data_IF_737172742126
#
_entry.id   IF_737172742126
#
_cell.length_a   1.000
_cell.length_b   1.000
_cell.length_c   1.000
_cell.angle_alpha   90.00
_cell.angle_beta   90.00
_cell.angle_gamma   90.00
#
_symmetry.space_group_name_H-M   'P 1'
#
loop_
_entity.id
_entity.type
_entity.pdbx_description
1 polymer ?
#
# COMPACT_ATOMS: atom_id res chain seq x y z
N UNK A 1 -31.91 14.62 61.85
CA UNK A 1 -31.10 13.64 61.11
C UNK A 1 -31.15 12.40 61.03
N UNK A 2 -32.86 11.82 60.03
CA UNK A 2 -33.32 10.53 59.95
C UNK A 2 -32.27 9.68 59.15
N UNK A 3 -31.84 8.47 59.86
CA UNK A 3 -31.22 7.44 59.07
C UNK A 3 -32.25 6.72 57.86
N UNK A 4 -31.69 6.65 56.46
CA UNK A 4 -32.59 5.79 55.72
C UNK A 4 -32.73 4.19 56.42
N UNK A 5 -33.81 3.57 55.84
CA UNK A 5 -34.62 2.50 56.15
C UNK A 5 -33.65 1.67 55.30
N UNK A 6 -33.43 0.09 55.77
CA UNK A 6 -32.83 -1.03 54.84
C UNK A 6 -33.79 -1.35 53.55
N UNK A 7 -34.64 -0.61 53.41
CA UNK A 7 -35.86 -1.01 52.21
C UNK A 7 -35.23 0.57 51.08
N UNK A 8 -35.41 1.45 51.52
CA UNK A 8 -34.32 2.44 50.69
C UNK A 8 -33.26 2.40 49.37
N UNK A 9 -32.15 1.72 50.59
CA UNK A 9 -31.08 0.80 50.21
C UNK A 9 -31.44 -0.22 49.02
N UNK A 10 -32.24 -0.77 48.88
CA UNK A 10 -32.71 -1.97 48.33
C UNK A 10 -33.27 -1.74 46.59
N UNK A 11 -33.76 -0.58 46.93
CA UNK A 11 -34.40 0.58 45.62
C UNK A 11 -33.47 0.85 45.02
N UNK A 12 -32.60 1.69 45.62
CA UNK A 12 -31.18 2.22 44.89
C UNK A 12 -30.85 1.01 44.12
N UNK A 13 -30.56 0.19 44.91
CA UNK A 13 -29.56 -0.89 43.95
C UNK A 13 -30.23 -1.40 43.06
N UNK A 14 -31.31 -1.57 42.86
CA UNK A 14 -32.50 -2.15 41.92
C UNK A 14 -32.26 -1.32 40.60
N UNK A 15 -32.36 0.04 40.88
CA UNK A 15 -32.69 0.79 39.80
C UNK A 15 -31.29 0.79 39.00
N UNK A 16 -30.04 0.94 39.74
CA UNK A 16 -28.79 0.98 39.31
C UNK A 16 -28.34 -0.12 38.71
N UNK A 17 -28.56 -1.25 38.91
CA UNK A 17 -28.64 -2.71 38.02
C UNK A 17 -29.59 -2.43 37.31
N UNK A 18 -30.85 -1.90 36.72
CA UNK A 18 -31.69 -2.33 36.07
C UNK A 18 -31.24 -0.74 35.05
N UNK A 19 -30.82 0.05 35.24
CA UNK A 19 -29.95 1.22 34.66
C UNK A 19 -28.61 0.88 33.56
N UNK A 20 -27.83 -0.14 34.29
CA UNK A 20 -26.51 -1.05 34.05
C UNK A 20 -26.63 -2.02 33.04
N UNK A 21 -27.89 -2.20 32.79
CA UNK A 21 -28.57 -3.02 31.89
C UNK A 21 -29.02 -2.56 30.55
N UNK A 22 -29.91 -1.77 30.78
CA UNK A 22 -29.89 -1.21 29.83
C UNK A 22 -28.98 -0.39 29.04
N UNK A 23 -28.34 0.30 29.38
CA UNK A 23 -27.18 0.92 28.65
C UNK A 23 -26.24 -0.23 28.03
N UNK A 24 -26.13 -1.73 29.02
CA UNK A 24 -25.51 -3.03 28.16
C UNK A 24 -26.09 -3.40 26.81
N UNK A 25 -27.62 -3.25 26.85
CA UNK A 25 -28.31 -3.66 25.26
C UNK A 25 -28.35 -2.67 24.75
N UNK A 26 -28.03 -1.60 24.72
CA UNK A 26 -27.97 -0.55 24.07
C UNK A 26 -26.69 -0.67 23.29
N UNK A 27 -25.44 -0.68 23.96
CA UNK A 27 -24.39 -0.79 23.08
C UNK A 27 -24.15 -1.75 22.64
N UNK A 28 -24.87 -2.47 22.67
CA UNK A 28 -24.45 -4.01 21.98
C UNK A 28 -25.46 -4.43 20.91
N UNK A 29 -26.18 -3.56 20.86
CA UNK A 29 -27.10 -2.75 19.17
C UNK A 29 -26.72 -2.18 18.34
N UNK A 30 -25.58 -1.27 18.67
CA UNK A 30 -25.27 0.12 18.02
C UNK A 30 -23.51 -0.57 17.61
N UNK A 31 -23.54 -1.58 18.11
CA UNK A 31 -21.77 -2.13 17.57
C UNK A 31 -22.20 -2.95 16.77
N UNK A 32 -23.55 -4.04 16.49
CA UNK A 32 -24.18 -4.18 15.41
C UNK A 32 -24.42 -3.87 14.26
N UNK A 33 -24.74 -2.75 14.55
CA UNK A 33 -25.47 -1.69 13.12
C UNK A 33 -24.27 -1.49 12.30
N UNK A 34 -23.00 -1.26 12.88
CA UNK A 34 -21.60 -0.44 12.27
C UNK A 34 -21.02 -1.76 11.30
N UNK A 35 -21.20 -2.50 11.64
CA UNK A 35 -21.28 -3.97 10.65
C UNK A 35 -21.60 -4.69 10.01
N UNK A 36 -23.19 -4.66 10.14
CA UNK A 36 -24.70 -4.81 9.36
C UNK A 36 -24.76 -4.35 7.70
N UNK A 37 -23.84 -3.18 8.14
CA UNK A 37 -24.05 -2.22 6.25
C UNK A 37 -23.35 -2.70 5.21
N UNK A 38 -22.73 -4.51 5.77
CA UNK A 38 -22.58 -5.06 3.93
C UNK A 38 -23.06 -4.84 2.61
N UNK A 39 -24.28 -5.56 2.89
CA UNK A 39 -25.41 -5.55 2.01
C UNK A 39 -26.00 -4.15 1.30
N UNK A 40 -25.76 -3.30 1.62
CA UNK A 40 -26.33 -1.71 1.20
C UNK A 40 -25.14 -1.27 0.34
N UNK A 41 -23.64 -1.82 0.78
CA UNK A 41 -22.37 -1.03 0.03
C UNK A 41 -22.85 -1.59 -1.64
N UNK A 42 -22.95 -2.50 -1.75
CA UNK A 42 -22.94 -3.76 -2.96
C UNK A 42 -24.01 -3.01 -3.77
N UNK A 43 -25.10 -2.61 -3.01
CA UNK A 43 -26.34 -2.15 -4.16
C UNK A 43 -25.73 -0.30 -4.69
N UNK A 44 -25.48 0.20 -3.47
CA UNK A 44 -25.07 1.50 -3.92
C UNK A 44 -23.84 2.20 -4.90
N UNK A 45 -23.14 0.47 -5.11
CA UNK A 45 -21.86 0.51 -6.39
C UNK A 45 -22.30 0.00 -7.51
N UNK A 46 -23.49 -0.48 -7.53
CA UNK A 46 -24.29 -1.06 -8.65
C UNK A 46 -24.80 0.66 -9.50
N UNK A 47 -25.13 1.53 -9.27
CA UNK A 47 -26.19 2.40 -9.07
C UNK A 47 -25.96 3.90 -10.05
N UNK A 48 -24.33 3.77 -9.77
CA UNK A 48 -24.68 5.41 -10.37
C UNK A 48 -23.54 4.85 -11.79
N UNK A 49 -23.85 5.14 -13.22
CA UNK A 49 -23.52 5.59 -14.04
C UNK A 49 -23.42 6.60 -14.93
N UNK A 50 -21.91 7.12 -15.49
CA UNK A 50 -21.98 8.57 -15.70
C UNK A 50 -21.55 8.08 -17.18
N UNK A 51 -22.04 9.11 -18.48
CA UNK A 51 -21.13 9.05 -19.62
C UNK A 51 -20.42 10.12 -19.75
N UNK A 52 -19.56 10.29 -20.78
CA UNK A 52 -18.80 11.36 -20.78
C UNK A 52 -19.61 12.25 -21.54
N UNK A 53 -18.82 13.42 -21.25
CA UNK A 53 -19.78 14.75 -21.89
C UNK A 53 -18.92 15.83 -23.22
N UNK A 54 -17.79 15.13 -22.99
CA UNK A 54 -16.83 15.71 -24.25
C UNK A 54 -16.08 14.38 -24.84
N UNK A 55 -15.33 15.01 -25.74
CA UNK A 55 -14.61 13.33 -26.80
C UNK A 55 -13.52 13.71 -25.95
N UNK A 56 -12.48 12.74 -25.29
CA UNK A 56 -11.23 11.83 -25.05
C UNK A 56 -10.43 13.01 -25.36
N UNK A 57 -10.55 12.85 -27.03
CA UNK A 57 -9.18 14.27 -27.40
C UNK A 57 -9.14 15.50 -26.91
N UNK A 58 -9.94 16.21 -26.87
CA UNK A 58 -10.11 17.69 -26.22
C UNK A 58 -9.44 17.49 -24.56
N UNK A 59 -9.36 16.44 -24.15
CA UNK A 59 -8.33 16.70 -23.09
C UNK A 59 -7.31 17.35 -23.23
N UNK A 60 -6.67 17.21 -24.10
CA UNK A 60 -5.44 17.90 -24.61
C UNK A 60 -5.30 19.74 -24.37
N UNK A 61 -6.22 19.89 -24.67
CA UNK A 61 -6.64 21.36 -24.09
C UNK A 61 -6.72 21.96 -23.26
N UNK A 62 -7.19 20.70 -22.23
CA UNK A 62 -7.05 21.10 -20.52
C UNK A 62 -5.36 21.26 -20.13
N UNK A 63 -4.42 21.29 -20.76
CA UNK A 63 -3.03 21.57 -20.72
C UNK A 63 -3.05 23.10 -20.05
N UNK A 64 -2.51 23.51 -18.89
CA UNK A 64 -1.93 24.35 -18.18
C UNK A 64 -0.46 24.49 -17.36
N UNK A 65 -0.13 25.35 -17.14
CA UNK A 65 1.47 25.44 -16.32
C UNK A 65 1.69 24.70 -15.49
N UNK A 66 0.49 24.26 -14.61
CA UNK A 66 -0.12 22.91 -13.85
C UNK A 66 0.49 21.95 -14.40
N UNK A 67 -0.21 21.30 -15.23
CA UNK A 67 0.19 20.23 -15.74
C UNK A 67 0.23 20.13 -17.54
N UNK A 68 0.62 19.06 -18.51
CA UNK A 68 0.59 19.13 -19.61
C UNK A 68 -0.31 17.36 -20.45
N UNK A 69 -1.17 17.37 -20.85
CA UNK A 69 -1.85 16.58 -21.15
C UNK A 69 -1.02 16.21 -22.59
N UNK A 70 0.09 15.06 -22.60
CA UNK A 70 0.50 14.81 -23.50
C UNK A 70 0.22 13.79 -24.58
N UNK A 71 -0.95 12.99 -24.47
CA UNK A 71 -1.85 12.37 -25.39
C UNK A 71 -3.35 12.38 -24.43
N UNK A 72 -4.20 12.16 -25.52
CA UNK A 72 -5.65 11.31 -24.58
C UNK A 72 -5.97 10.58 -25.94
N UNK A 73 -6.39 9.49 -25.98
CA UNK A 73 -6.50 8.65 -26.90
C UNK A 73 -7.67 7.46 -26.66
N UNK A 74 -8.84 7.64 -27.41
CA UNK A 74 -10.29 6.55 -26.58
C UNK A 74 -9.22 5.28 -27.26
N UNK A 75 -9.21 3.91 -26.26
CA UNK A 75 -9.14 2.96 -26.35
C UNK A 75 -10.38 1.88 -26.58
N UNK A 76 -10.27 0.94 -27.06
CA UNK A 76 -11.44 0.03 -27.55
C UNK A 76 -11.67 -0.54 -26.50
N UNK A 77 -12.57 -1.29 -26.01
CA UNK A 77 -12.86 -2.12 -25.35
C UNK A 77 -12.49 -3.66 -26.16
N UNK A 78 -11.80 -4.33 -25.32
CA UNK A 78 -11.66 -5.77 -25.73
C UNK A 78 -12.23 -6.70 -24.35
N UNK A 79 -11.64 -8.46 -24.86
CA UNK A 79 -12.53 -8.87 -23.58
C UNK A 79 -12.04 -9.23 -22.13
N UNK A 80 -10.88 -8.01 -21.92
CA UNK A 80 -10.21 -7.92 -21.14
C UNK A 80 -10.96 -6.10 -20.22
N UNK A 81 -10.81 -5.32 -21.12
CA UNK A 81 -11.12 -4.00 -19.95
C UNK A 81 -12.00 -3.32 -21.11
N UNK A 82 -12.54 -2.70 -20.41
CA UNK A 82 -13.89 -1.77 -21.31
C UNK A 82 -13.38 -0.48 -22.02
N UNK A 83 -14.70 -0.23 -22.78
CA UNK A 83 -13.54 1.03 -23.53
C UNK A 83 -13.15 2.35 -22.73
N UNK A 84 -12.64 3.07 -22.50
CA UNK A 84 -12.16 4.14 -21.99
C UNK A 84 -11.44 5.10 -22.81
N UNK A 85 -11.00 6.37 -21.96
CA UNK A 85 -10.16 7.59 -22.39
C UNK A 85 -9.06 7.32 -21.49
N UNK A 86 -7.64 6.91 -22.58
CA UNK A 86 -6.09 6.66 -21.55
C UNK A 86 -5.50 8.41 -21.79
N UNK A 87 -5.50 8.78 -20.53
CA UNK A 87 -4.88 9.77 -20.53
C UNK A 87 -3.49 9.83 -20.00
N UNK A 88 -1.94 10.35 -20.46
CA UNK A 88 -0.88 10.20 -20.64
C UNK A 88 -0.47 11.60 -20.85
N UNK A 89 0.28 11.88 -19.39
CA UNK A 89 0.20 13.26 -18.97
C UNK A 89 1.69 13.90 -17.82
N UNK A 90 1.99 14.89 -18.00
CA UNK A 90 3.42 15.45 -17.72
C UNK A 90 2.92 16.30 -16.31
N UNK A 91 3.12 16.51 -15.13
CA UNK A 91 3.41 17.56 -14.28
C UNK A 91 4.55 18.19 -13.71
N UNK A 92 4.82 18.85 -14.02
CA UNK A 92 6.75 19.70 -13.85
C UNK A 92 7.15 19.67 -12.48
N UNK A 93 8.55 19.31 -12.27
CA UNK A 93 8.83 18.95 -13.48
C UNK A 93 9.42 17.52 -14.30
N UNK A 94 9.15 16.91 -14.32
CA UNK A 94 9.08 14.86 -14.36
C UNK A 94 8.12 14.27 -13.88
N UNK A 95 7.16 14.49 -13.44
CA UNK A 95 6.18 13.74 -12.83
C UNK A 95 5.23 13.25 -14.55
N UNK A 96 5.34 11.83 -14.69
CA UNK A 96 4.31 11.26 -15.39
C UNK A 96 3.41 10.72 -14.89
N UNK A 97 2.20 10.91 -15.22
CA UNK A 97 0.99 10.52 -14.90
C UNK A 97 0.02 9.53 -16.29
N UNK A 98 -0.74 8.18 -15.69
CA UNK A 98 -1.93 7.82 -16.72
C UNK A 98 -3.07 7.83 -15.65
N UNK A 99 -3.97 8.81 -16.60
CA UNK A 99 -5.23 8.55 -16.38
C UNK A 99 -6.29 7.98 -17.21
N UNK A 100 -6.89 6.65 -16.43
CA UNK A 100 -7.96 5.84 -17.54
C UNK A 100 -9.48 6.21 -17.46
N UNK A 101 -10.15 7.17 -17.91
CA UNK A 101 -11.56 7.27 -18.01
C UNK A 101 -12.45 6.69 -18.49
N UNK A 102 -13.03 5.63 -17.81
CA UNK A 102 -13.99 4.63 -18.83
C UNK A 102 -15.09 5.54 -19.30
N UNK A 103 -15.88 4.59 -20.15
CA UNK A 103 -17.44 5.38 -20.98
C UNK A 103 -18.71 5.08 -19.66
N UNK A 104 -18.18 4.66 -18.83
CA UNK A 104 -19.22 4.15 -18.20
C UNK A 104 -18.46 4.30 -16.63
N UNK A 105 -18.86 5.25 -16.15
CA UNK A 105 -18.19 5.54 -14.77
C UNK A 105 -19.06 5.85 -13.48
N UNK A 106 -18.39 4.81 -12.76
CA UNK A 106 -19.40 4.74 -11.16
C UNK A 106 -19.05 6.22 -10.28
N UNK A 107 -18.41 7.31 -11.02
CA UNK A 107 -18.07 8.00 -9.99
C UNK A 107 -16.93 8.25 -8.71
N UNK A 108 -16.22 6.96 -9.37
CA UNK A 108 -14.86 7.16 -7.96
C UNK A 108 -14.03 7.03 -8.91
N UNK A 109 -12.58 7.50 -8.79
CA UNK A 109 -11.02 7.31 -8.70
C UNK A 109 -10.42 6.24 -7.98
N UNK A 110 -10.10 5.56 -8.70
CA UNK A 110 -8.97 4.24 -8.35
C UNK A 110 -7.51 5.02 -8.56
N UNK A 111 -7.03 4.92 -7.51
CA UNK A 111 -5.31 5.17 -7.57
C UNK A 111 -4.61 4.17 -6.61
N UNK A 112 -3.62 3.89 -7.74
CA UNK A 112 -2.98 2.77 -6.77
C UNK A 112 -1.24 3.10 -6.62
N UNK A 113 -0.41 2.26 -6.01
CA UNK A 113 0.73 3.00 -5.29
C UNK A 113 1.89 2.07 -6.03
N UNK A 114 3.18 2.72 -5.07
CA UNK A 114 4.04 2.16 -6.41
C UNK A 114 5.00 1.25 -5.10
N UNK A 115 5.76 0.64 -5.69
CA UNK A 115 6.44 -0.79 -5.26
C UNK A 115 8.09 0.12 -5.56
N UNK A 116 9.20 -1.05 -4.71
CA UNK A 116 10.36 -0.06 -3.86
C UNK A 116 10.76 1.18 -3.77
N UNK A 117 11.64 1.84 -5.10
CA UNK A 117 11.99 3.08 -5.19
C UNK A 117 11.23 3.76 -6.33
N UNK A 118 10.09 3.45 -6.77
CA UNK A 118 9.16 4.00 -7.57
C UNK A 118 9.67 3.69 -9.22
N UNK A 119 9.48 4.95 -9.81
CA UNK A 119 9.42 4.82 -11.02
C UNK A 119 9.73 3.68 -12.50
N UNK A 120 8.25 2.88 -11.90
CA UNK A 120 7.80 1.98 -12.88
C UNK A 120 6.89 2.64 -13.91
N UNK A 121 7.15 2.91 -14.91
CA UNK A 121 5.93 3.37 -16.09
C UNK A 121 4.72 2.33 -16.14
N UNK A 122 3.67 3.23 -16.31
CA UNK A 122 2.06 2.94 -16.54
C UNK A 122 2.54 1.55 -17.30
N UNK A 123 2.79 1.33 -18.05
CA UNK A 123 2.99 0.23 -19.39
C UNK A 123 3.45 -0.81 -18.19
N UNK A 124 3.95 -0.80 -17.18
CA UNK A 124 4.25 -2.63 -16.34
C UNK A 124 3.20 -3.08 -16.64
N UNK A 125 3.28 -4.48 -17.05
CA UNK A 125 2.19 -5.26 -16.69
C UNK A 125 1.40 -5.50 -15.22
N UNK A 126 2.10 -5.43 -14.51
CA UNK A 126 1.67 -5.39 -12.83
C UNK A 126 0.79 -3.72 -12.98
N UNK A 127 1.16 -3.26 -13.34
CA UNK A 127 0.33 -1.45 -13.20
C UNK A 127 -0.88 -1.51 -14.23
N UNK A 128 -0.57 -2.86 -15.24
CA UNK A 128 -1.75 -2.76 -16.32
C UNK A 128 -2.98 -3.09 -15.73
N UNK A 129 -2.52 -4.56 -14.80
CA UNK A 129 -3.39 -5.48 -14.17
C UNK A 129 -4.32 -4.32 -13.33
N UNK A 130 -3.42 -4.09 -12.05
CA UNK A 130 -4.03 -3.53 -11.24
C UNK A 130 -5.16 -2.27 -11.76
N UNK A 131 -4.95 -1.35 -13.06
CA UNK A 131 -5.47 -0.91 -13.64
C UNK A 131 -7.27 -1.20 -14.27
N UNK A 132 -6.67 -2.46 -15.16
CA UNK A 132 -7.34 -3.11 -15.76
C UNK A 132 -8.89 -4.10 -15.03
N UNK A 133 -8.17 -4.19 -13.93
CA UNK A 133 -9.08 -4.64 -12.78
C UNK A 133 -9.64 -3.83 -12.10
N UNK A 134 -9.96 -2.27 -12.07
CA UNK A 134 -10.31 -1.12 -12.03
C UNK A 134 -11.57 -0.33 -12.87
N UNK A 135 -10.72 -0.71 -14.12
CA UNK A 135 -11.84 -0.44 -15.20
C UNK A 135 -12.85 -1.13 -15.19
N UNK A 136 -12.83 -2.65 -15.36
CA UNK A 136 -13.91 -3.37 -15.48
C UNK A 136 -14.83 -3.24 -14.31
N UNK A 137 -14.33 -2.11 -12.93
CA UNK A 137 -15.70 -2.15 -12.41
C UNK A 137 -15.69 -0.68 -12.03
N UNK A 138 -15.76 -0.02 -13.32
CA UNK A 138 -16.03 1.31 -13.94
C UNK A 138 -15.65 2.29 -12.99
N UNK A 139 -14.77 2.06 -12.33
CA UNK A 139 -13.32 3.35 -12.07
C UNK A 139 -12.78 3.70 -12.62
N UNK A 140 -12.54 5.19 -12.44
CA UNK A 140 -11.57 6.04 -13.39
C UNK A 140 -10.32 5.61 -13.11
N UNK A 141 -8.86 5.33 -13.63
CA UNK A 141 -8.01 4.73 -12.73
C UNK A 141 -6.37 5.89 -12.57
N UNK A 142 -5.82 6.07 -11.69
CA UNK A 142 -4.74 7.07 -11.74
C UNK A 142 -3.36 6.31 -11.82
N UNK A 143 -2.74 6.41 -11.85
CA UNK A 143 -0.96 6.24 -11.63
C UNK A 143 -0.01 7.24 -12.36
N UNK A 144 1.08 6.92 -11.18
CA UNK A 144 2.00 8.11 -11.48
C UNK A 144 3.30 7.38 -11.35
N UNK A 145 4.78 7.86 -11.70
CA UNK A 145 6.22 6.99 -11.85
C UNK A 145 6.79 8.06 -10.85
N UNK A 146 5.92 8.54 -10.17
CA UNK A 146 7.01 9.95 -9.18
C UNK A 146 7.75 10.68 -9.33
N UNK A 147 7.92 11.04 -10.63
CA UNK A 147 9.51 11.94 -11.12
C UNK A 147 10.46 11.63 -11.50
N UNK A 148 10.63 9.86 -11.61
CA UNK A 148 11.35 9.43 -12.49
C UNK A 148 10.96 8.12 -13.42
N UNK A 149 12.23 7.53 -14.56
CA UNK A 149 11.98 6.52 -14.57
C UNK A 149 12.96 5.51 -13.90
N UNK A 150 12.66 4.62 -13.57
CA UNK A 150 14.12 3.07 -12.94
C UNK A 150 14.60 2.11 -13.89
N UNK A 151 14.18 2.97 -15.05
CA UNK A 151 15.45 1.59 -16.51
C UNK A 151 15.92 3.33 -17.04
N UNK A 152 16.28 4.55 -16.50
CA UNK A 152 17.22 5.30 -16.74
C UNK A 152 17.55 5.53 -15.41
N UNK A 153 17.39 5.96 -14.53
CA UNK A 153 17.84 6.34 -13.07
C UNK A 153 17.80 4.92 -11.90
N UNK A 154 18.03 3.75 -12.39
CA UNK A 154 18.11 2.67 -11.10
C UNK A 154 18.33 2.93 -10.54
N UNK A 155 17.95 2.34 -9.11
CA UNK A 155 17.86 2.15 -7.66
C UNK A 155 17.49 3.59 -6.65
N UNK A 156 18.58 4.32 -6.21
CA UNK A 156 18.03 5.57 -5.02
C UNK A 156 18.72 6.40 -6.12
N UNK A 157 19.53 6.29 -7.48
CA UNK A 157 20.30 7.58 -8.52
C UNK A 157 19.16 8.85 -8.76
N UNK A 158 17.91 8.49 -8.98
CA UNK A 158 17.61 9.65 -9.30
C UNK A 158 17.32 10.48 -8.24
N UNK A 159 17.35 10.48 -7.34
CA UNK A 159 17.58 11.19 -6.15
C UNK A 159 19.16 12.27 -5.51
N UNK A 160 19.87 11.51 -6.48
CA UNK A 160 21.29 11.74 -6.46
C UNK A 160 21.98 13.57 -6.64
N UNK A 161 21.69 14.35 -5.95
CA UNK A 161 21.85 15.65 -6.45
C UNK A 161 20.62 16.26 -6.85
N UNK A 162 19.61 15.74 -6.81
CA UNK A 162 18.29 16.17 -7.40
C UNK A 162 17.05 16.26 -5.62
N UNK A 163 17.11 16.96 -5.43
CA UNK A 163 16.01 17.31 -4.25
C UNK A 163 15.03 17.86 -4.63
N UNK A 164 14.17 17.63 -5.87
CA UNK A 164 13.45 17.91 -6.84
C UNK A 164 12.69 16.43 -6.97
N UNK A 165 13.13 15.86 -7.28
CA UNK A 165 12.77 14.35 -7.77
C UNK A 165 12.63 13.60 -6.19
N UNK A 166 13.56 14.10 -5.33
CA UNK A 166 13.13 13.36 -4.02
C UNK A 166 12.30 14.41 -3.31
N UNK A 167 11.53 15.15 -3.42
CA UNK A 167 10.27 15.68 -2.88
C UNK A 167 8.87 14.75 -3.81
N UNK A 168 9.89 15.02 -4.97
CA UNK A 168 8.23 14.25 -6.15
C UNK A 168 8.15 12.74 -5.51
N UNK A 169 9.25 11.94 -5.34
CA UNK A 169 9.16 10.58 -4.63
C UNK A 169 8.58 10.84 -3.18
N UNK A 170 8.77 11.73 -2.60
CA UNK A 170 8.30 11.56 -0.75
C UNK A 170 6.76 11.48 -0.66
N UNK A 171 6.51 13.15 -1.63
CA UNK A 171 4.59 13.20 -1.44
C UNK A 171 4.22 13.80 -2.37
N UNK A 172 4.73 14.70 -3.17
CA UNK A 172 4.07 15.73 -4.05
C UNK A 172 4.14 14.81 -5.19
N UNK A 173 4.77 14.27 -6.32
CA UNK A 173 4.25 13.11 -7.23
C UNK A 173 2.61 12.71 -6.88
N UNK A 174 2.16 11.96 -6.00
CA UNK A 174 1.10 11.49 -5.45
C UNK A 174 -0.31 12.45 -5.24
N UNK A 175 -0.04 13.57 -4.46
CA UNK A 175 -0.32 14.58 -4.55
C UNK A 175 -0.97 15.62 -5.30
N UNK A 176 -0.10 15.73 -6.40
CA UNK A 176 -0.85 16.42 -7.33
C UNK A 176 -1.29 15.39 -8.90
N UNK A 177 -0.73 14.18 -8.45
CA UNK A 177 -1.74 13.42 -9.89
C UNK A 177 -3.26 13.08 -9.39
N UNK A 178 -3.08 12.91 -8.14
CA UNK A 178 -4.66 12.55 -7.66
C UNK A 178 -5.74 14.20 -8.31
N UNK A 179 -4.73 14.98 -8.00
CA UNK A 179 -5.77 16.70 -8.31
C UNK A 179 -6.04 16.63 -9.50
N UNK A 180 -5.23 16.52 -10.15
CA UNK A 180 -4.92 16.46 -11.99
C UNK A 180 -5.97 15.38 -12.66
N UNK A 181 -5.96 14.56 -12.15
CA UNK A 181 -6.74 13.41 -12.61
C UNK A 181 -8.36 13.96 -11.69
N UNK A 182 -8.51 14.30 -10.74
CA UNK A 182 -9.81 14.56 -10.65
C UNK A 182 -10.29 16.03 -11.18
N UNK A 183 -9.59 16.71 -11.76
CA UNK A 183 -9.96 17.63 -12.47
C UNK A 183 -10.25 17.58 -14.19
N UNK A 184 -9.33 16.51 -14.40
CA UNK A 184 -9.84 16.13 -15.96
C UNK A 184 -10.93 15.13 -15.76
N UNK A 185 -11.16 14.20 -14.93
CA UNK A 185 -12.48 13.44 -14.89
C UNK A 185 -13.63 14.66 -14.61
N UNK A 186 -13.86 15.58 -14.01
CA UNK A 186 -14.89 16.62 -13.67
C UNK A 186 -14.88 17.23 -14.88
N UNK A 187 -13.73 17.39 -15.91
CA UNK A 187 -13.85 18.32 -17.47
C UNK A 187 -14.70 17.04 -18.09
N UNK A 188 -14.05 15.86 -18.20
CA UNK A 188 -14.66 14.74 -18.99
C UNK A 188 -16.01 14.20 -18.98
N UNK A 189 -16.67 14.32 -17.21
CA UNK A 189 -17.82 13.83 -17.36
C UNK A 189 -19.21 15.20 -16.88
N UNK A 190 -18.33 16.43 -17.15
CA UNK A 190 -18.64 17.72 -16.13
C UNK A 190 -19.59 17.19 -14.79
N UNK A 191 -18.84 16.56 -14.49
CA UNK A 191 -19.11 16.38 -12.65
C UNK A 191 -17.69 15.70 -11.80
N UNK A 192 -17.78 16.00 -10.87
CA UNK A 192 -16.73 15.70 -9.97
C UNK A 192 -16.91 13.97 -9.58
N UNK A 193 -16.03 13.83 -9.16
CA UNK A 193 -15.59 12.43 -8.56
C UNK A 193 -16.60 12.41 -7.30
N UNK A 194 -17.38 11.33 -7.22
CA UNK A 194 -18.31 11.04 -5.90
C UNK A 194 -17.31 10.84 -4.48
N UNK A 195 -15.95 10.04 -4.79
CA UNK A 195 -15.09 9.28 -3.90
C UNK A 195 -13.95 9.14 -4.91
N UNK A 196 -12.45 8.98 -4.19
CA UNK A 196 -11.35 8.98 -3.98
C UNK A 196 -10.79 7.96 -3.62
N UNK A 197 -9.95 7.09 -3.59
CA UNK A 197 -9.49 5.57 -3.24
C UNK A 197 -7.69 5.42 -3.53
N UNK A 198 -7.49 5.44 -2.68
CA UNK A 198 -5.77 5.20 -2.60
C UNK A 198 -5.66 3.70 -2.23
N UNK A 199 -4.87 2.55 -2.78
CA UNK A 199 -4.30 1.29 -2.63
C UNK A 199 -3.21 0.83 -2.52
N UNK A 200 -2.18 0.79 -1.73
CA UNK A 200 -0.36 0.86 -2.10
C UNK A 200 -0.17 -0.31 -0.75
N UNK A 201 0.89 -1.39 -1.17
CA UNK A 201 1.50 -1.90 -0.73
C UNK A 201 2.86 -1.02 -0.42
N UNK A 202 3.93 -1.67 0.70
CA UNK A 202 5.17 -1.15 0.90
C UNK A 202 5.26 0.01 0.94
N UNK A 203 6.60 0.47 -0.33
CA UNK A 203 6.52 1.72 -0.60
C UNK A 203 4.88 2.86 -1.02
N UNK A 204 4.22 1.39 -1.73
CA UNK A 204 2.61 2.52 -1.74
C UNK A 204 1.79 2.52 -0.34
N UNK A 205 2.41 1.59 0.67
CA UNK A 205 1.48 1.56 1.81
C UNK A 205 2.44 3.35 2.68
N UNK A 206 3.46 3.39 2.38
CA UNK A 206 4.04 4.31 3.06
C UNK A 206 3.35 5.86 2.31
N UNK A 207 3.34 5.94 1.10
CA UNK A 207 2.70 6.39 0.30
C UNK A 207 1.24 6.93 0.94
N UNK A 208 0.44 6.28 0.95
CA UNK A 208 -0.77 6.32 1.83
C UNK A 208 -0.78 6.54 3.23
N UNK A 209 0.24 6.42 3.97
CA UNK A 209 0.39 7.02 5.32
C UNK A 209 0.24 8.64 4.90
N UNK A 210 1.25 9.45 4.25
CA UNK A 210 1.90 10.30 4.03
C UNK A 210 0.71 10.78 3.72
N UNK A 211 -0.51 10.12 2.72
CA UNK A 211 -1.31 11.11 2.01
C UNK A 211 -2.19 11.39 3.52
N UNK A 212 -2.78 10.25 3.84
CA UNK A 212 -3.94 10.29 5.04
C UNK A 212 -3.52 11.79 5.70
N UNK A 213 -1.97 11.66 6.13
CA UNK A 213 -1.35 12.77 6.80
C UNK A 213 -1.56 14.09 6.55
N UNK A 214 -0.90 14.41 5.67
CA UNK A 214 -0.47 15.80 4.48
C UNK A 214 -1.19 15.99 3.89
N UNK A 215 -2.51 15.28 3.40
CA UNK A 215 -3.07 15.99 2.27
C UNK A 215 -4.81 14.71 2.17
N UNK A 216 -4.90 14.76 3.44
CA UNK A 216 -6.15 14.14 4.17
C UNK A 216 -8.00 14.22 2.90
N UNK A 217 -7.79 15.51 2.40
CA UNK A 217 -8.77 15.56 0.99
C UNK A 217 -8.33 15.35 -0.57
N UNK A 218 -7.39 14.32 -0.28
CA UNK A 218 -6.90 13.90 -1.55
C UNK A 218 -7.67 12.44 -1.38
N UNK A 219 -7.98 11.62 -0.51
CA UNK A 219 -8.61 10.21 -1.08
C UNK A 219 -9.54 10.36 0.12
N UNK A 220 -10.55 9.80 -0.07
CA UNK A 220 -12.13 9.13 0.76
C UNK A 220 -11.69 7.97 1.56
N UNK A 221 -10.99 7.02 1.22
CA UNK A 221 -10.71 5.62 1.72
C UNK A 221 -9.06 5.11 1.48
N UNK A 222 -8.76 4.79 2.09
CA UNK A 222 -6.96 4.24 2.19
C UNK A 222 -6.57 3.17 2.23
N UNK A 223 -6.11 2.23 1.87
CA UNK A 223 -5.35 1.04 2.08
C UNK A 223 -3.69 1.02 1.65
N UNK A 224 -3.55 1.09 3.26
CA UNK A 224 -1.74 1.16 3.32
C UNK A 224 -1.45 -0.31 4.16
N UNK A 225 -0.80 -1.28 2.87
CA UNK A 225 -0.82 -2.59 2.80
C UNK A 225 0.94 -2.62 3.23
N UNK A 226 1.25 -3.07 4.41
CA UNK A 226 2.57 -3.51 4.70
C UNK A 226 3.75 -2.09 4.71
N UNK A 227 3.03 -0.63 5.12
CA UNK A 227 3.68 0.36 5.06
C UNK A 227 5.06 0.43 5.04
N UNK A 228 5.95 1.14 4.47
CA UNK A 228 7.47 1.22 4.63
C UNK A 228 7.53 2.50 5.25
N UNK A 229 7.03 2.23 6.71
CA UNK A 229 6.67 3.81 7.60
C UNK A 229 8.02 4.12 7.72
N UNK A 230 9.15 3.64 8.69
CA UNK A 230 10.13 4.63 9.16
C UNK A 230 10.87 4.15 7.88
N UNK A 231 11.31 5.17 7.03
CA UNK A 231 11.72 4.63 5.84
C UNK A 231 13.52 4.72 5.77
N UNK A 232 13.66 5.93 6.47
CA UNK A 232 15.13 6.10 6.76
C UNK A 232 15.81 5.01 7.32
N UNK A 233 15.35 4.77 8.83
CA UNK A 233 15.87 3.06 9.45
C UNK A 233 15.84 2.19 8.45
N UNK A 234 14.78 1.72 7.77
CA UNK A 234 14.80 0.82 6.82
C UNK A 234 15.62 0.97 5.81
N UNK A 235 16.13 1.89 5.28
CA UNK A 235 17.09 2.00 4.06
C UNK A 235 18.52 1.75 4.74
N UNK A 236 18.93 2.20 5.63
CA UNK A 236 20.44 2.28 7.28
C UNK A 236 20.31 0.61 7.11
N UNK A 237 18.94 0.13 7.98
CA UNK A 237 19.49 -1.40 8.11
C UNK A 237 19.36 -2.03 6.95
N UNK A 238 18.53 -1.90 5.36
CA UNK A 238 19.42 -2.54 4.26
C UNK A 238 20.70 -2.16 3.79
N UNK A 239 21.32 -0.96 4.08
CA UNK A 239 22.68 -1.00 3.41
C UNK A 239 23.75 -1.75 4.79
N UNK A 240 23.33 -1.51 5.95
CA UNK A 240 24.08 -2.16 6.80
C UNK A 240 24.40 -3.61 6.78
N UNK A 241 23.06 -4.40 6.45
CA UNK A 241 23.02 -5.80 6.18
C UNK A 241 23.83 -6.16 5.01
N UNK A 242 23.41 -5.48 4.13
CA UNK A 242 24.29 -5.70 2.53
C UNK A 242 25.73 -5.40 2.67
N UNK A 243 26.48 -4.40 4.15
CA UNK A 243 27.65 -4.56 3.47
C UNK A 243 28.28 -5.74 4.48
N UNK A 244 27.28 -6.36 5.73
CA UNK A 244 27.54 -7.47 6.17
C UNK A 244 27.70 -8.63 5.16
N UNK A 245 26.81 -8.80 4.60
CA UNK A 245 26.58 -9.93 3.47
C UNK A 245 27.87 -9.98 2.78
N UNK A 246 27.95 -8.60 1.80
CA UNK A 246 28.76 -8.65 1.07
C UNK A 246 30.26 -9.20 1.86
N UNK A 247 30.55 -9.24 2.46
CA UNK A 247 31.92 -9.96 3.09
C UNK A 247 32.10 -11.27 3.28
N UNK A 248 31.23 -11.84 2.73
CA UNK A 248 30.63 -13.03 3.09
C UNK A 248 30.43 -14.34 1.72
N UNK A 249 30.62 -15.48 2.23
CA UNK A 249 30.47 -16.33 0.77
C UNK A 249 29.42 -17.07 0.81
N UNK A 250 27.98 -16.66 1.37
CA UNK A 250 26.37 -17.27 1.58
C UNK A 250 26.30 -17.33 0.20
N UNK A 251 26.61 -18.89 0.30
CA UNK A 251 25.56 -19.39 -1.25
C UNK A 251 24.20 -19.65 -0.66
N UNK A 252 23.50 -20.25 -1.55
CA UNK A 252 22.43 -20.42 -1.69
C UNK A 252 22.32 -22.18 -0.66
N UNK A 253 22.69 -23.02 -1.11
CA UNK A 253 23.05 -24.12 -0.30
C UNK A 253 23.25 -23.62 0.80
N UNK A 254 24.10 -22.85 1.16
CA UNK A 254 24.29 -22.55 2.89
C UNK A 254 23.26 -21.81 3.58
N UNK A 255 22.39 -20.96 2.83
CA UNK A 255 21.07 -20.60 3.11
C UNK A 255 20.13 -21.36 3.37
N UNK A 256 19.87 -22.42 2.70
CA UNK A 256 19.02 -23.48 2.81
C UNK A 256 19.29 -24.51 4.01
N UNK A 257 20.78 -24.48 4.04
CA UNK A 257 21.11 -25.41 5.85
C UNK A 257 20.89 -24.20 7.13
N UNK A 258 21.42 -23.18 6.82
CA UNK A 258 20.85 -22.10 7.79
C UNK A 258 19.33 -22.13 8.11
N UNK A 259 18.47 -22.09 6.99
CA UNK A 259 17.00 -22.29 7.30
C UNK A 259 16.65 -23.80 7.91
N UNK A 260 17.33 -24.71 7.11
CA UNK A 260 16.91 -25.88 8.27
C UNK A 260 17.69 -25.95 9.57
N UNK A 261 18.38 -25.59 10.08
CA UNK A 261 19.11 -25.16 11.40
C UNK A 261 17.96 -24.51 12.30
N UNK A 262 17.63 -23.28 11.77
CA UNK A 262 16.54 -22.44 12.63
C UNK A 262 15.30 -22.94 12.68
N UNK A 263 14.91 -23.81 11.66
CA UNK A 263 13.41 -24.59 11.84
C UNK A 263 13.44 -25.11 12.39
N UNK A 264 14.59 -26.36 12.65
CA UNK A 264 14.62 -27.41 13.87
C UNK A 264 14.87 -26.82 15.03
N UNK A 265 15.23 -25.89 15.39
CA UNK A 265 15.62 -25.32 16.83
C UNK A 265 14.08 -24.28 17.19
N UNK A 266 13.68 -23.96 16.55
CA UNK A 266 12.54 -22.76 16.91
C UNK A 266 11.23 -23.08 16.60
N UNK A 267 10.75 -24.09 15.21
CA UNK A 267 9.18 -24.20 14.80
C UNK A 267 8.76 -25.09 15.98
N UNK A 268 9.24 -25.71 16.67
CA UNK A 268 8.53 -26.72 17.82
C UNK A 268 8.04 -25.51 18.96
N UNK A 269 8.74 -24.61 18.89
CA UNK A 269 9.04 -23.93 20.23
C UNK A 269 7.31 -23.38 20.47
N UNK A 270 6.02 -23.46 19.20
CA UNK A 270 4.71 -22.79 19.85
C UNK A 270 3.70 -24.24 20.04
N UNK A 271 4.84 -25.13 19.84
CA UNK A 271 3.96 -26.21 20.02
C UNK A 271 3.67 -27.30 18.87
N UNK A 272 3.69 -26.74 17.96
CA UNK A 272 3.64 -27.47 16.08
C UNK A 272 4.84 -27.34 15.69
N UNK A 273 5.61 -28.28 14.90
CA UNK A 273 6.67 -28.64 14.04
C UNK A 273 5.87 -28.64 12.40
N UNK A 274 5.22 -27.02 12.42
CA UNK A 274 4.91 -26.98 10.97
C UNK A 274 5.13 -26.20 9.74
N UNK A 275 6.43 -25.78 10.18
CA UNK A 275 7.18 -25.40 9.35
C UNK A 275 7.33 -23.47 9.59
N UNK A 276 6.46 -23.10 10.56
CA UNK A 276 5.95 -21.84 10.86
C UNK A 276 6.62 -21.35 12.48
N UNK A 277 7.29 -20.67 12.45
CA UNK A 277 7.87 -20.35 13.56
C UNK A 277 6.77 -19.02 13.84
N UNK A 278 5.96 -19.59 15.05
CA UNK A 278 5.04 -17.85 14.99
C UNK A 278 5.24 -16.81 15.82
N UNK A 279 6.08 -16.99 16.64
CA UNK A 279 6.69 -16.03 17.53
C UNK A 279 8.22 -16.57 17.31
N UNK A 280 8.99 -15.64 16.24
CA UNK A 280 10.83 -15.37 16.41
C UNK A 280 11.79 -14.80 17.37
N UNK A 281 10.70 -14.21 18.42
CA UNK A 281 11.30 -13.39 19.30
C UNK A 281 11.73 -14.62 20.71
N UNK A 282 10.91 -15.73 20.48
CA UNK A 282 11.22 -16.40 21.52
C UNK A 282 12.05 -17.66 20.91
N UNK A 283 12.84 -18.12 19.98
CA UNK A 283 14.02 -18.51 19.15
C UNK A 283 15.20 -17.59 19.85
N UNK A 284 15.62 -18.62 20.46
CA UNK A 284 17.33 -18.31 21.63
C UNK A 284 17.72 -18.95 20.66
N UNK A 285 17.90 -18.59 19.02
CA UNK A 285 19.28 -18.73 18.20
C UNK A 285 20.64 -17.64 17.63
N UNK A 286 21.53 -18.84 18.18
CA UNK A 286 23.14 -18.26 18.02
C UNK A 286 23.65 -18.56 17.08
N UNK A 287 24.09 -17.65 16.15
CA UNK A 287 24.97 -18.12 14.85
C UNK A 287 25.97 -19.22 15.26
N UNK A 288 26.73 -18.13 16.32
CA UNK A 288 27.95 -18.68 16.30
C UNK A 288 28.13 -19.86 17.29
N UNK A 289 27.24 -19.95 18.00
CA UNK A 289 26.66 -21.23 19.04
C UNK A 289 26.11 -22.41 18.12
N UNK A 290 25.01 -22.22 17.08
CA UNK A 290 24.13 -23.18 16.57
C UNK A 290 24.33 -23.56 15.61
N UNK A 291 25.49 -22.71 14.41
CA UNK A 291 25.86 -23.70 13.31
C UNK A 291 27.17 -23.94 13.28
N UNK A 292 27.36 -25.45 12.84
CA UNK A 292 28.76 -25.97 12.62
C UNK A 292 29.66 -24.95 11.65
N UNK A 293 30.87 -24.98 12.32
CA UNK A 293 31.81 -23.74 12.01
C UNK A 293 32.80 -24.79 10.80
N UNK A 294 33.20 -24.36 10.10
CA UNK A 294 33.95 -25.18 9.50
C UNK A 294 35.33 -25.07 9.77
N UNK A 295 36.24 -26.65 9.56
CA UNK A 295 37.57 -26.60 9.61
C UNK A 295 38.10 -25.81 8.18
N UNK A 296 39.77 -25.58 8.41
CA UNK A 296 39.92 -24.83 6.98
C UNK A 296 40.02 -25.57 5.67
N UNK A 297 39.70 -27.17 6.20
CA UNK A 297 39.28 -27.67 4.58
C UNK A 297 38.36 -27.55 4.18
N UNK A 298 37.63 -27.32 4.54
CA UNK A 298 35.99 -27.29 4.59
C UNK A 298 34.76 -26.34 4.06
N UNK A 299 35.81 -24.80 3.90
CA UNK A 299 35.20 -23.72 3.99
C UNK A 299 34.59 -23.58 2.52
N UNK A 300 34.44 -24.64 1.40
CA UNK A 300 33.40 -24.68 0.34
C UNK A 300 32.45 -25.51 0.68
N UNK A 301 32.06 -26.08 2.03
CA UNK A 301 31.19 -26.90 1.91
C UNK A 301 30.06 -26.05 2.40
N UNK A 302 28.64 -26.88 2.08
CA UNK A 302 27.49 -26.02 2.66
C UNK A 302 26.85 -26.96 3.54
N UNK A 303 27.70 -27.51 4.15
CA UNK A 303 27.35 -28.20 5.76
C UNK A 303 28.04 -27.34 7.00
N UNK A 304 28.44 -26.54 6.58
CA UNK A 304 29.39 -25.64 7.32
C UNK A 304 29.71 -24.26 7.20
N UNK A 305 29.98 -23.32 8.37
CA UNK A 305 29.88 -21.96 8.36
C UNK A 305 30.95 -21.44 8.49
N UNK A 306 31.99 -20.47 7.52
CA UNK A 306 33.04 -20.27 8.06
C UNK A 306 33.19 -18.69 9.06
N UNK A 307 33.88 -18.52 9.30
CA UNK A 307 34.16 -17.57 10.80
C UNK A 307 33.53 -15.80 10.02
N UNK A 308 33.58 -15.79 9.15
CA UNK A 308 33.14 -14.31 8.12
C UNK A 308 31.91 -14.57 7.99
N UNK A 309 31.39 -15.78 7.60
CA UNK A 309 29.68 -16.22 7.56
C UNK A 309 29.06 -16.23 8.59
N UNK A 310 29.57 -16.37 9.83
CA UNK A 310 28.97 -16.42 11.50
C UNK A 310 28.74 -15.39 11.68
N UNK A 311 30.21 -14.34 11.15
CA UNK A 311 30.03 -13.01 11.87
C UNK A 311 29.12 -11.96 10.86
N UNK A 312 28.66 -12.29 9.58
CA UNK A 312 27.78 -11.29 8.43
C UNK A 312 26.51 -12.16 9.34
N UNK A 313 26.17 -13.46 9.58
CA UNK A 313 24.90 -13.80 10.11
C UNK A 313 24.32 -12.97 11.65
#
# INVERSE_FOLDING_TARGET
MSIPTQHDLILSKLTLISAALLIAFVSTNAISEIFSGSDDSASQYAQASYEPIHRCKSLVEQSDYRFTVVSAILVEANNDVPAHCRIDGLIPTEIRFELNLPLTWNGRIYMYGNGGLAGTPAVDRGKQYARDQALKRSFATAYTDTGHDKRVTPGGTFAHNNFHKLVDYGFRAVHLTIKTSKLLARHYYNRSANFSYWNGCSTGGRQAMISAQRFPNDFDGIIAGAPAANYSGLKFSQAWRTQAISQSTLTEAKVATLGKVIYQACDPLDGSADGLISDPRRCDFIPSRDLPICSAQEELSSSCFSRSEIKAL
#
